data_IF_601140679933
#
_entry.id   IF_601140679933
#
_cell.length_a   1.000
_cell.length_b   1.000
_cell.length_c   1.000
_cell.angle_alpha   90.00
_cell.angle_beta   90.00
_cell.angle_gamma   90.00
#
_symmetry.space_group_name_H-M   'P 1'
#
loop_
_entity.id
_entity.type
_entity.pdbx_description
1 polymer ?
#
# COMPACT_ATOMS: atom_id res chain seq x y z
N UNK A 1 40.61 0.79 -4.75
CA UNK A 1 39.02 0.23 -5.18
C UNK A 1 37.69 1.14 -5.64
N UNK A 2 37.22 1.01 -6.42
CA UNK A 2 36.19 1.86 -6.90
C UNK A 2 35.05 1.34 -5.44
N UNK A 3 34.73 2.88 -5.29
CA UNK A 3 33.55 2.56 -3.80
C UNK A 3 32.26 2.98 -4.70
N UNK A 4 31.69 1.43 -3.93
CA UNK A 4 30.15 0.91 -4.31
C UNK A 4 29.11 1.47 -3.29
N UNK A 5 28.36 1.09 -4.70
CA UNK A 5 27.05 1.51 -3.89
C UNK A 5 26.47 0.82 -2.80
N UNK A 6 25.66 1.87 -1.40
CA UNK A 6 25.35 1.12 -0.38
C UNK A 6 24.30 0.95 -0.12
N UNK A 7 23.11 0.92 -1.56
CA UNK A 7 21.86 1.23 -1.37
C UNK A 7 22.19 -0.66 -1.44
N UNK A 8 20.61 -1.25 -0.89
CA UNK A 8 20.50 -3.10 -1.21
C UNK A 8 20.28 -3.39 -2.39
N UNK A 9 21.47 -4.50 -2.94
CA UNK A 9 21.09 -5.24 -4.00
C UNK A 9 21.44 -4.37 -5.12
N UNK A 10 21.96 -2.96 -5.08
CA UNK A 10 22.54 -2.52 -6.01
C UNK A 10 23.86 -3.00 -6.73
N UNK A 11 24.07 -2.89 -7.95
CA UNK A 11 25.38 -3.98 -8.43
C UNK A 11 25.93 -2.45 -9.53
N UNK A 12 26.02 -1.15 -9.14
CA UNK A 12 26.11 0.15 -9.45
C UNK A 12 27.42 0.13 -9.16
N UNK A 13 28.83 -0.11 -10.28
CA UNK A 13 29.88 0.69 -10.08
C UNK A 13 30.61 -0.52 -9.42
N UNK A 14 30.31 -1.58 -9.45
CA UNK A 14 31.21 -3.17 -9.23
C UNK A 14 31.94 -3.90 -10.15
N UNK A 15 31.65 -3.56 -11.63
CA UNK A 15 32.77 -3.67 -12.19
C UNK A 15 33.34 -2.78 -13.17
N UNK A 16 34.17 -3.34 -13.80
CA UNK A 16 35.24 -2.06 -14.71
C UNK A 16 34.04 -1.24 -15.57
N UNK A 17 33.00 -2.24 -16.57
CA UNK A 17 32.06 -2.16 -17.29
C UNK A 17 31.08 -1.10 -17.01
N UNK A 18 30.62 -0.84 -16.00
CA UNK A 18 29.69 -0.80 -14.95
C UNK A 18 29.96 0.74 -14.70
N UNK A 19 30.80 1.58 -15.35
CA UNK A 19 31.18 2.65 -14.03
C UNK A 19 30.03 3.55 -14.25
N UNK A 20 29.18 3.55 -13.35
CA UNK A 20 27.92 4.91 -12.90
C UNK A 20 28.99 5.89 -12.10
N UNK A 21 28.37 6.84 -12.21
CA UNK A 21 29.02 8.20 -11.10
C UNK A 21 27.73 7.97 -9.64
N UNK A 22 28.86 7.90 -8.67
CA UNK A 22 28.59 7.71 -6.87
C UNK A 22 28.71 9.12 -6.62
N UNK A 23 28.39 9.50 -5.78
CA UNK A 23 28.19 10.47 -4.61
C UNK A 23 28.26 10.13 -3.15
N UNK A 24 28.95 11.07 -2.63
CA UNK A 24 29.17 10.86 -1.15
C UNK A 24 27.90 11.57 -0.41
N UNK A 25 27.79 11.26 0.81
CA UNK A 25 26.87 11.36 1.65
C UNK A 25 26.93 12.89 1.96
N UNK A 26 26.17 13.78 1.90
CA UNK A 26 26.24 15.25 2.54
C UNK A 26 27.07 15.67 3.83
N UNK A 27 27.31 16.76 4.42
CA UNK A 27 27.94 16.92 5.30
C UNK A 27 26.81 17.68 6.27
N UNK A 28 26.19 18.20 5.16
CA UNK A 28 24.50 19.05 6.23
C UNK A 28 24.03 17.47 6.71
N UNK A 29 23.75 17.73 7.93
CA UNK A 29 23.12 16.72 8.60
C UNK A 29 22.07 16.25 8.46
N UNK A 30 21.23 17.96 7.79
CA UNK A 30 19.36 17.58 7.88
C UNK A 30 19.44 16.79 6.77
N UNK A 31 20.07 16.94 5.41
CA UNK A 31 19.97 16.10 4.05
C UNK A 31 20.48 14.76 4.33
N UNK A 32 21.61 14.59 5.10
CA UNK A 32 22.83 13.27 5.41
C UNK A 32 21.50 12.37 5.93
N UNK A 33 20.32 12.71 6.99
CA UNK A 33 19.67 11.91 7.61
C UNK A 33 18.83 11.82 6.74
N UNK A 34 17.97 12.72 5.63
CA UNK A 34 17.50 12.48 4.59
C UNK A 34 17.47 11.15 3.87
N UNK A 35 18.87 11.20 3.75
CA UNK A 35 19.27 10.29 2.36
C UNK A 35 19.34 8.80 3.34
N UNK A 36 19.76 8.91 4.39
CA UNK A 36 20.24 7.68 5.57
C UNK A 36 18.53 7.15 6.18
N UNK A 37 17.49 8.22 5.77
CA UNK A 37 16.04 7.59 5.96
C UNK A 37 15.41 7.02 4.42
N UNK A 38 15.91 7.34 3.42
CA UNK A 38 15.28 7.49 2.05
C UNK A 38 16.04 5.79 1.67
N UNK A 39 17.24 5.67 1.98
CA UNK A 39 17.81 4.27 1.48
C UNK A 39 17.17 2.91 2.42
N UNK A 40 16.32 2.18 1.53
CA UNK A 40 15.61 0.96 2.29
C UNK A 40 16.76 0.12 3.55
N UNK A 41 17.37 0.29 3.95
CA UNK A 41 18.19 -0.72 4.91
C UNK A 41 18.18 -0.23 6.07
N UNK A 42 17.82 -0.99 7.60
CA UNK A 42 17.81 -0.66 8.27
C UNK A 42 19.09 -0.95 9.29
N UNK A 43 20.27 -1.02 9.04
CA UNK A 43 21.34 -1.29 9.18
C UNK A 43 22.17 -0.27 8.90
N UNK A 44 21.71 0.80 8.38
CA UNK A 44 22.75 1.54 7.37
C UNK A 44 23.64 3.12 8.44
N UNK A 45 24.85 1.75 8.90
CA UNK A 45 25.67 3.26 9.48
C UNK A 45 26.07 4.12 7.80
N UNK A 46 26.16 5.52 7.64
CA UNK A 46 26.72 6.32 6.96
C UNK A 46 28.29 6.52 7.62
N UNK A 47 28.86 5.76 6.87
CA UNK A 47 30.54 5.78 7.20
C UNK A 47 31.12 6.85 6.02
N UNK A 48 32.79 7.05 6.15
CA UNK A 48 33.01 8.46 5.13
C UNK A 48 33.45 7.65 3.99
N UNK A 49 33.10 6.36 3.93
CA UNK A 49 33.32 5.50 2.39
C UNK A 49 31.81 5.12 1.75
N UNK A 50 30.75 5.45 2.54
CA UNK A 50 29.08 5.01 2.06
C UNK A 50 29.11 6.19 0.63
N UNK A 51 28.58 5.11 -0.27
CA UNK A 51 28.41 6.30 -1.58
C UNK A 51 27.08 5.59 -2.01
N UNK A 52 26.07 6.82 -2.70
CA UNK A 52 25.15 5.80 -3.27
C UNK A 52 25.10 6.90 -4.85
N UNK A 53 25.15 5.65 -5.98
CA UNK A 53 24.99 6.05 -7.65
C UNK A 53 23.91 6.82 -7.91
N UNK A 54 24.39 7.27 -9.04
CA UNK A 54 23.49 8.23 -9.48
C UNK A 54 22.26 7.36 -10.33
N UNK A 55 22.10 6.13 -10.84
CA UNK A 55 20.26 5.22 -10.80
C UNK A 55 19.29 5.86 -9.62
N UNK A 56 19.87 5.74 -8.47
CA UNK A 56 19.03 6.09 -7.20
C UNK A 56 18.75 8.12 -7.06
N UNK A 57 19.23 8.70 -8.08
CA UNK A 57 18.57 9.95 -8.25
C UNK A 57 17.63 10.17 -9.58
N UNK A 58 16.77 11.02 -9.43
CA UNK A 58 16.30 12.08 -10.97
C UNK A 58 17.19 12.26 -11.45
N UNK A 59 17.08 12.42 -13.22
CA UNK A 59 17.88 13.08 -14.04
C UNK A 59 18.39 15.01 -13.89
N UNK A 60 17.03 14.83 -13.16
CA UNK A 60 16.66 16.70 -13.00
C UNK A 60 17.50 16.84 -11.96
N UNK A 61 18.08 16.00 -10.74
CA UNK A 61 18.80 16.11 -9.72
C UNK A 61 20.30 16.13 -9.75
N UNK A 62 20.51 16.02 -10.76
CA UNK A 62 22.11 15.66 -11.55
C UNK A 62 22.50 17.00 -12.45
N UNK A 63 23.13 17.62 -11.98
CA UNK A 63 24.10 18.33 -12.43
C UNK A 63 25.21 18.11 -13.23
N UNK A 64 25.11 17.99 -14.88
CA UNK A 64 26.18 17.39 -15.71
C UNK A 64 26.65 18.47 -16.67
N UNK A 65 26.63 19.63 -16.36
CA UNK A 65 26.59 20.92 -17.00
C UNK A 65 26.92 22.10 -16.27
N UNK A 66 27.16 22.96 -16.17
CA UNK A 66 27.27 24.47 -16.09
C UNK A 66 27.21 25.49 -17.00
N UNK A 67 26.23 26.41 -16.94
CA UNK A 67 25.91 27.28 -17.61
C UNK A 67 26.42 28.56 -16.97
N UNK A 68 26.89 29.64 -17.50
CA UNK A 68 27.15 31.21 -17.58
C UNK A 68 26.66 31.98 -18.30
N UNK A 69 25.66 33.32 -18.17
CA UNK A 69 25.18 33.77 -18.91
C UNK A 69 25.80 35.09 -18.81
N UNK A 70 25.96 35.45 -19.46
CA UNK A 70 26.89 37.31 -19.90
C UNK A 70 25.61 37.88 -19.88
N UNK A 71 25.25 39.20 -18.68
CA UNK A 71 24.30 40.46 -18.17
C UNK A 71 24.50 40.84 -19.57
N UNK A 72 25.68 41.23 -20.53
CA UNK A 72 25.74 42.25 -21.62
C UNK A 72 25.34 41.74 -22.87
N UNK A 73 25.47 40.38 -22.74
CA UNK A 73 25.46 40.25 -24.35
C UNK A 73 24.50 39.13 -24.76
N UNK A 74 23.81 38.47 -23.41
CA UNK A 74 22.40 37.75 -23.02
C UNK A 74 23.42 35.77 -24.10
N UNK A 75 24.64 35.90 -24.28
CA UNK A 75 24.80 34.44 -24.44
C UNK A 75 24.95 33.95 -23.21
N UNK A 76 24.67 32.74 -23.38
CA UNK A 76 25.04 31.56 -22.69
C UNK A 76 25.56 30.81 -23.03
N UNK A 77 27.19 30.31 -22.02
CA UNK A 77 27.88 29.83 -22.32
C UNK A 77 27.66 27.94 -21.35
N UNK A 78 27.59 27.25 -22.06
CA UNK A 78 27.32 25.45 -21.09
C UNK A 78 28.61 25.32 -21.62
N UNK A 79 29.29 24.63 -20.49
CA UNK A 79 30.70 23.87 -20.37
C UNK A 79 29.89 22.14 -19.20
N UNK A 80 30.71 20.96 -20.03
CA UNK A 80 30.50 20.00 -19.33
C UNK A 80 31.35 20.38 -17.98
N UNK A 81 30.73 19.81 -17.03
CA UNK A 81 31.61 19.15 -15.74
C UNK A 81 32.59 18.46 -15.77
N UNK A 82 33.79 18.25 -15.23
CA UNK A 82 33.91 16.79 -15.16
C UNK A 82 33.75 16.02 -14.19
N UNK A 83 33.64 16.77 -12.90
CA UNK A 83 32.69 15.65 -12.21
C UNK A 83 31.35 16.11 -12.20
N UNK A 84 30.56 14.90 -12.25
CA UNK A 84 29.03 15.23 -12.00
C UNK A 84 28.41 15.39 -10.11
N UNK A 85 27.39 16.45 -10.73
CA UNK A 85 27.25 16.77 -9.12
C UNK A 85 25.81 16.74 -8.96
N UNK A 86 24.77 17.11 -7.66
CA UNK A 86 23.79 16.13 -7.11
C UNK A 86 23.29 18.25 -6.60
N UNK A 87 21.92 18.60 -7.16
CA UNK A 87 21.60 19.67 -6.54
C UNK A 87 21.53 19.89 -5.45
N UNK A 88 22.12 21.02 -4.44
CA UNK A 88 21.87 21.18 -3.00
C UNK A 88 20.64 20.53 -2.13
N UNK A 89 19.53 20.10 -2.60
CA UNK A 89 18.31 19.79 -1.77
C UNK A 89 18.24 17.91 -2.51
N UNK A 90 18.93 17.66 -3.55
CA UNK A 90 18.24 15.95 -3.81
C UNK A 90 18.76 14.95 -3.05
N UNK A 91 17.68 13.99 -2.60
CA UNK A 91 17.67 12.81 -1.99
C UNK A 91 17.40 11.69 -2.94
N UNK A 92 17.77 10.70 -2.38
CA UNK A 92 17.45 9.50 -3.53
C UNK A 92 16.64 8.79 -3.13
N UNK A 93 15.93 8.75 -4.24
CA UNK A 93 14.37 8.65 -4.61
C UNK A 93 14.10 7.35 -5.45
N UNK A 94 14.74 6.43 -6.04
CA UNK A 94 14.71 5.59 -6.92
C UNK A 94 15.71 4.89 -6.67
N UNK A 95 14.41 3.87 -6.39
CA UNK A 95 15.22 2.32 -5.60
C UNK A 95 14.32 0.63 -6.36
N UNK A 96 14.76 0.39 -7.82
CA UNK A 96 14.15 -0.59 -8.79
C UNK A 96 14.33 -1.58 -7.99
N UNK A 97 15.28 -2.00 -7.09
CA UNK A 97 15.19 -2.91 -6.41
C UNK A 97 14.30 -3.19 -5.02
N UNK A 98 13.79 -2.08 -4.84
CA UNK A 98 12.72 -2.05 -3.94
C UNK A 98 11.21 -3.21 -3.95
N UNK A 99 11.00 -3.57 -3.18
CA UNK A 99 9.87 -4.57 -3.34
C UNK A 99 8.25 -4.38 -3.48
N UNK A 100 7.41 -4.44 -4.63
CA UNK A 100 7.03 -3.79 -5.48
C UNK A 100 5.40 -2.96 -4.12
N UNK A 101 5.48 -3.48 -2.87
CA UNK A 101 4.71 -3.47 -1.85
C UNK A 101 5.36 -2.23 -1.05
N UNK A 102 6.35 -1.65 -1.42
CA UNK A 102 6.74 -0.50 -0.93
C UNK A 102 6.85 0.78 -1.69
N UNK A 103 5.87 0.53 -3.03
CA UNK A 103 6.00 1.76 -3.72
C UNK A 103 5.48 3.21 -3.10
N UNK A 104 5.59 4.26 -3.44
CA UNK A 104 4.52 5.30 -3.39
C UNK A 104 3.06 5.13 -3.79
N UNK A 105 3.08 4.28 -5.04
CA UNK A 105 1.90 4.01 -5.65
C UNK A 105 1.10 2.81 -4.97
N UNK A 106 1.66 1.43 -4.46
CA UNK A 106 1.41 1.09 -3.71
C UNK A 106 1.26 1.30 -2.35
N UNK A 107 1.33 2.11 -1.63
CA UNK A 107 1.32 2.41 -0.10
C UNK A 107 0.19 3.75 -0.40
N UNK A 108 -0.42 4.15 -1.66
CA UNK A 108 -1.76 5.06 -1.73
C UNK A 108 -2.41 3.99 -2.08
N UNK A 109 -2.76 2.80 -2.97
CA UNK A 109 -3.62 2.12 -2.98
C UNK A 109 -4.05 1.32 -1.79
N UNK A 110 -3.04 1.07 -0.85
CA UNK A 110 -2.88 0.47 -0.03
C UNK A 110 -4.04 1.36 1.20
N UNK A 111 -4.17 2.55 1.34
CA UNK A 111 -5.07 3.49 1.87
C UNK A 111 -6.36 3.68 1.37
N UNK A 112 -6.20 3.78 -0.23
CA UNK A 112 -7.23 3.79 -0.55
C UNK A 112 -8.56 2.32 -0.05
N UNK A 113 -7.95 1.18 -0.37
CA UNK A 113 -8.34 -0.09 0.12
C UNK A 113 -8.70 0.20 1.15
N UNK A 114 -7.84 0.27 2.57
CA UNK A 114 -7.75 0.96 3.70
C UNK A 114 -9.36 1.79 4.26
N UNK A 115 -9.20 2.68 3.18
CA UNK A 115 -11.18 3.34 3.47
C UNK A 115 -11.88 2.50 3.35
N UNK A 116 -12.06 1.79 2.20
CA UNK A 116 -13.44 1.01 1.88
C UNK A 116 -13.07 0.02 3.22
N UNK A 117 -12.54 -0.43 3.17
CA UNK A 117 -12.51 -1.57 4.37
C UNK A 117 -12.86 -1.20 5.86
N UNK A 118 -12.60 -0.10 6.15
CA UNK A 118 -12.92 0.84 7.29
C UNK A 118 -14.85 0.60 7.08
N UNK A 119 -15.50 1.23 5.83
CA UNK A 119 -16.82 1.47 5.78
C UNK A 119 -17.21 -0.42 5.99
N UNK A 120 -16.17 -0.84 5.32
CA UNK A 120 -17.18 -2.91 5.13
C UNK A 120 -17.40 -3.15 6.72
N UNK A 121 -15.88 -2.86 7.31
CA UNK A 121 -15.89 -3.29 8.81
C UNK A 121 -17.15 -2.37 9.90
N UNK A 122 -17.31 -1.31 9.85
CA UNK A 122 -18.68 -0.47 9.98
C UNK A 122 -19.69 -1.14 10.09
N UNK A 123 -20.50 -1.53 8.48
CA UNK A 123 -21.66 -2.18 8.36
C UNK A 123 -21.73 -4.05 8.70
N UNK A 124 -20.33 -4.70 8.77
CA UNK A 124 -20.49 -5.52 9.35
C UNK A 124 -20.67 -5.86 10.88
N UNK A 125 -19.84 -4.84 11.65
CA UNK A 125 -20.36 -4.61 12.89
C UNK A 125 -21.74 -4.46 13.19
N UNK A 126 -22.43 -3.33 12.74
CA UNK A 126 -23.55 -3.10 12.64
C UNK A 126 -24.62 -3.91 12.42
N UNK A 127 -24.57 -5.07 10.94
CA UNK A 127 -25.24 -6.73 10.70
C UNK A 127 -24.78 -7.19 12.19
N UNK A 128 -23.54 -7.67 13.16
CA UNK A 128 -23.82 -8.35 14.16
C UNK A 128 -23.96 -8.13 15.22
N UNK A 129 -24.01 -7.01 15.57
CA UNK A 129 -24.92 -5.93 16.57
C UNK A 129 -26.41 -6.38 16.89
N UNK A 130 -27.10 -5.95 15.31
CA UNK A 130 -28.16 -6.06 15.15
C UNK A 130 -28.95 -7.50 15.79
N UNK A 131 -27.93 -8.61 15.35
CA UNK A 131 -27.78 -10.17 15.12
C UNK A 131 -27.83 -10.41 17.34
N UNK A 132 -26.95 -10.22 17.78
CA UNK A 132 -26.04 -10.25 18.83
C UNK A 132 -26.82 -9.56 20.19
N UNK A 133 -27.39 -8.71 19.38
CA UNK A 133 -28.43 -7.45 20.79
C UNK A 133 -27.64 -7.24 22.38
N UNK A 134 -26.04 -7.22 22.40
CA UNK A 134 -25.02 -7.18 23.19
C UNK A 134 -24.53 -5.56 23.51
N UNK A 135 -24.97 -5.20 24.83
CA UNK A 135 -23.57 -4.30 24.72
C UNK A 135 -22.69 -3.90 25.30
N UNK A 136 -22.26 -4.84 25.83
CA UNK A 136 -20.42 -5.62 26.45
C UNK A 136 -19.68 -5.45 25.09
N UNK A 137 -20.61 -6.66 23.51
CA UNK A 137 -19.93 -6.66 22.64
C UNK A 137 -19.67 -5.08 21.38
N UNK A 138 -20.84 -4.39 21.92
CA UNK A 138 -21.42 -3.13 21.01
C UNK A 138 -20.00 -2.49 21.25
N UNK A 139 -19.67 -2.47 22.81
CA UNK A 139 -18.03 -1.32 23.14
C UNK A 139 -16.87 -2.08 23.03
N UNK A 140 -16.88 -3.58 22.25
CA UNK A 140 -15.91 -4.08 22.00
C UNK A 140 -15.49 -3.79 20.77
N UNK A 141 -16.79 -3.57 20.14
CA UNK A 141 -16.67 -3.62 18.66
C UNK A 141 -16.59 -2.49 17.77
N UNK A 142 -16.97 -0.98 18.47
CA UNK A 142 -17.01 0.26 18.19
C UNK A 142 -15.92 1.22 18.94
N UNK A 143 -15.96 1.91 18.35
CA UNK A 143 -15.04 3.29 18.63
C UNK A 143 -15.90 4.28 19.11
N UNK A 144 -15.58 5.08 19.89
CA UNK A 144 -16.29 6.23 20.31
C UNK A 144 -16.04 7.20 19.14
N UNK A 145 -16.94 8.03 18.52
CA UNK A 145 -17.03 9.59 17.45
C UNK A 145 -16.44 10.34 17.78
N UNK A 146 -16.27 10.55 19.30
CA UNK A 146 -16.02 11.39 19.83
C UNK A 146 -14.45 12.14 20.22
N UNK A 147 -13.59 10.63 20.40
CA UNK A 147 -12.29 10.47 20.88
C UNK A 147 -11.58 10.37 19.48
N UNK A 148 -12.22 9.76 17.91
CA UNK A 148 -11.67 9.82 16.56
C UNK A 148 -11.50 10.94 16.32
N UNK A 149 -11.13 12.70 16.81
CA UNK A 149 -11.11 13.22 16.25
C UNK A 149 -9.63 13.80 16.31
N UNK A 150 -8.89 13.31 16.76
CA UNK A 150 -7.37 12.92 17.08
C UNK A 150 -6.69 13.31 15.87
N UNK A 151 -5.77 13.12 15.36
CA UNK A 151 -4.67 13.40 14.67
C UNK A 151 -4.36 12.39 14.27
N UNK A 152 -4.69 10.91 14.86
CA UNK A 152 -4.01 9.59 15.17
C UNK A 152 -4.79 8.62 14.12
N UNK A 153 -5.56 8.94 13.65
CA UNK A 153 -6.48 8.24 13.26
C UNK A 153 -7.20 8.77 11.44
N UNK A 154 -6.18 9.09 10.61
CA UNK A 154 -6.78 9.58 9.09
C UNK A 154 -7.46 8.39 8.67
N UNK A 155 -7.62 6.77 8.97
CA UNK A 155 -8.33 5.75 7.99
C UNK A 155 -9.74 6.09 8.51
N UNK A 156 -10.26 6.89 9.48
CA UNK A 156 -11.28 6.88 9.35
C UNK A 156 -12.37 8.32 8.75
N UNK A 157 -11.30 9.19 8.28
CA UNK A 157 -11.72 10.51 7.55
C UNK A 157 -12.82 10.11 6.49
N UNK A 158 -12.69 9.52 5.88
CA UNK A 158 -13.49 8.85 4.93
C UNK A 158 -14.92 8.51 5.16
N UNK A 159 -15.12 7.71 5.87
CA UNK A 159 -16.49 7.29 6.93
C UNK A 159 -16.53 8.75 7.55
N UNK A 160 -16.17 9.63 7.53
CA UNK A 160 -16.42 10.76 8.45
C UNK A 160 -16.86 12.08 7.66
N UNK A 161 -16.38 11.69 6.37
CA UNK A 161 -17.14 12.66 5.52
C UNK A 161 -18.14 12.19 4.98
N UNK A 162 -18.42 10.78 5.08
CA UNK A 162 -19.89 9.96 4.60
C UNK A 162 -20.66 10.33 5.53
N UNK A 163 -20.89 9.98 6.89
CA UNK A 163 -21.56 10.17 8.30
C UNK A 163 -22.01 11.41 8.11
N UNK A 164 -23.75 10.82 8.21
CA UNK A 164 -24.65 11.74 8.41
C UNK A 164 -25.55 11.50 10.22
N UNK A 165 -24.47 10.74 10.85
CA UNK A 165 -25.19 10.46 12.16
C UNK A 165 -25.70 9.11 12.63
N UNK A 166 -25.54 8.26 11.96
CA UNK A 166 -26.00 6.92 11.13
C UNK A 166 -25.08 5.89 11.51
N UNK A 167 -23.71 6.32 10.85
CA UNK A 167 -22.56 5.16 10.45
C UNK A 167 -21.83 4.99 11.67
N UNK A 168 -21.61 3.54 11.85
CA UNK A 168 -20.84 2.74 13.48
C UNK A 168 -19.23 2.93 12.48
N UNK A 169 -18.78 3.27 13.74
CA UNK A 169 -17.34 3.23 13.49
C UNK A 169 -16.93 1.72 14.46
N UNK A 170 -15.96 0.73 13.37
CA UNK A 170 -15.43 -0.18 13.94
C UNK A 170 -14.39 -0.10 14.67
N UNK A 171 -14.14 -1.27 15.65
CA UNK A 171 -12.54 -1.25 16.57
C UNK A 171 -11.68 -1.66 15.52
N UNK A 172 -10.51 -1.27 16.15
CA UNK A 172 -9.32 -2.08 15.12
C UNK A 172 -9.61 -3.76 14.90
N UNK A 173 -10.18 -4.77 16.20
CA UNK A 173 -10.77 -6.03 16.80
C UNK A 173 -11.07 -6.09 15.26
N UNK A 174 -12.36 -5.68 14.65
CA UNK A 174 -13.14 -5.43 13.50
C UNK A 174 -12.26 -5.85 12.35
N UNK A 175 -12.06 -4.64 12.23
CA UNK A 175 -10.84 -3.98 10.83
C UNK A 175 -10.10 -4.65 10.72
N UNK A 176 -9.34 -5.47 11.37
CA UNK A 176 -8.37 -6.29 11.03
C UNK A 176 -9.01 -7.60 10.44
N UNK A 177 -9.97 -8.12 11.23
CA UNK A 177 -10.89 -9.23 11.19
C UNK A 177 -11.48 -8.99 9.19
N UNK A 178 -11.67 -8.35 8.72
CA UNK A 178 -11.86 -7.36 7.63
C UNK A 178 -10.88 -7.49 6.65
N UNK A 179 -10.00 -6.82 7.01
CA UNK A 179 -8.78 -6.69 6.36
C UNK A 179 -8.21 -8.15 5.80
N UNK A 180 -8.55 -9.02 7.14
CA UNK A 180 -7.54 -10.44 6.84
C UNK A 180 -8.50 -11.13 5.86
N UNK A 181 -9.67 -10.72 6.14
CA UNK A 181 -10.99 -11.86 4.84
C UNK A 181 -10.71 -10.99 3.69
N UNK A 182 -10.24 -9.96 3.54
CA UNK A 182 -10.01 -9.37 2.29
C UNK A 182 -8.85 -9.64 1.41
N UNK A 183 -7.55 -10.01 2.41
CA UNK A 183 -6.67 -10.47 1.44
C UNK A 183 -6.46 -11.93 1.49
N UNK A 184 -7.32 -12.62 2.02
CA UNK A 184 -7.83 -14.12 1.60
C UNK A 184 -8.69 -14.10 0.27
N UNK A 185 -9.84 -13.32 0.39
CA UNK A 185 -10.39 -13.04 -0.86
C UNK A 185 -9.45 -13.11 -2.15
N UNK A 186 -8.82 -12.06 -2.19
CA UNK A 186 -7.85 -10.99 -3.00
C UNK A 186 -7.07 -12.19 -3.66
N UNK A 187 -6.12 -12.59 -3.03
CA UNK A 187 -5.29 -14.29 -2.81
C UNK A 187 -6.10 -15.26 -3.56
N UNK A 188 -7.42 -15.57 -2.72
CA UNK A 188 -8.36 -16.89 -3.60
C UNK A 188 -9.02 -16.58 -5.20
N UNK A 189 -9.20 -15.20 -5.16
CA UNK A 189 -9.63 -15.13 -6.66
C UNK A 189 -8.61 -14.94 -7.82
N UNK A 190 -6.83 -14.78 -7.34
CA UNK A 190 -6.59 -15.32 -8.30
C UNK A 190 -6.12 -16.72 -8.36
N UNK A 191 -6.78 -17.85 -8.23
CA UNK A 191 -6.99 -18.95 -8.34
C UNK A 191 -8.20 -19.34 -9.26
N UNK A 192 -8.20 -19.79 -10.64
CA UNK A 192 -9.64 -19.99 -11.06
C UNK A 192 -10.41 -21.10 -10.57
N UNK A 193 -10.12 -22.03 -9.47
CA UNK A 193 -10.32 -22.85 -8.59
C UNK A 193 -11.39 -22.56 -7.77
N UNK A 194 -11.12 -21.13 -7.43
CA UNK A 194 -12.17 -20.65 -5.77
C UNK A 194 -13.27 -20.60 -7.15
N UNK A 195 -13.54 -19.91 -8.14
CA UNK A 195 -14.53 -19.93 -8.91
C UNK A 195 -15.75 -20.84 -9.11
N UNK A 196 -15.02 -22.08 -9.01
CA UNK A 196 -15.77 -23.45 -9.22
C UNK A 196 -16.06 -24.01 -8.20
N UNK A 197 -15.44 -23.24 -6.95
CA UNK A 197 -16.21 -23.95 -5.83
C UNK A 197 -17.70 -24.06 -5.06
N UNK A 198 -18.37 -24.15 -4.75
CA UNK A 198 -19.57 -24.23 -4.22
C UNK A 198 -19.47 -23.07 -3.04
N UNK A 199 -18.79 -23.93 -2.06
CA UNK A 199 -18.64 -23.68 -0.43
C UNK A 199 -17.42 -22.55 0.10
N UNK A 200 -17.25 -21.42 -1.52
CA UNK A 200 -16.69 -20.32 -1.44
C UNK A 200 -16.55 -19.50 -0.32
N UNK A 201 -17.46 -19.09 0.69
CA UNK A 201 -17.50 -18.66 1.50
C UNK A 201 -17.05 -18.93 2.79
N UNK A 202 -17.45 -20.24 2.76
CA UNK A 202 -17.21 -21.42 4.14
C UNK A 202 -15.16 -21.42 4.17
N UNK A 203 -14.86 -21.50 2.96
CA UNK A 203 -13.70 -21.84 2.67
C UNK A 203 -12.64 -20.57 3.01
N UNK A 204 -13.26 -19.75 2.57
CA UNK A 204 -12.81 -18.18 3.17
C UNK A 204 -12.49 -17.99 4.23
N UNK A 205 -14.07 -18.05 5.21
CA UNK A 205 -14.53 -17.88 6.62
C UNK A 205 -13.03 -18.80 7.69
N UNK A 206 -13.41 -19.86 7.14
CA UNK A 206 -12.39 -21.53 7.84
C UNK A 206 -10.71 -20.78 7.57
N UNK A 207 -10.37 -20.45 6.38
CA UNK A 207 -8.59 -19.93 6.53
C UNK A 207 -8.45 -18.47 7.04
N UNK A 208 -9.51 -17.42 6.93
CA UNK A 208 -9.59 -16.52 7.84
C UNK A 208 -9.35 -16.35 8.95
N UNK A 209 -10.30 -17.69 9.85
CA UNK A 209 -10.45 -17.67 11.32
C UNK A 209 -9.16 -18.49 11.62
N UNK A 210 -8.11 -18.94 10.58
CA UNK A 210 -7.26 -19.82 10.99
C UNK A 210 -5.70 -18.75 11.14
N UNK A 211 -5.85 -17.65 10.33
CA UNK A 211 -4.92 -16.84 9.68
C UNK A 211 -5.26 -15.86 11.30
N UNK A 212 -6.47 -15.33 11.91
CA UNK A 212 -6.31 -14.66 12.99
C UNK A 212 -6.25 -15.73 14.45
N UNK A 213 -6.38 -16.83 14.46
CA UNK A 213 -5.69 -17.48 15.31
C UNK A 213 -4.29 -17.74 15.46
N UNK A 214 -3.78 -17.44 14.74
CA UNK A 214 -1.97 -17.31 14.72
C UNK A 214 -1.53 -16.51 15.02
N UNK A 215 -2.34 -15.06 15.10
CA UNK A 215 -1.60 -13.49 15.62
C UNK A 215 -1.66 -13.74 16.93
N UNK A 216 -1.26 -12.72 17.83
CA UNK A 216 -1.20 -12.54 19.38
C UNK A 216 -2.87 -12.63 19.58
N UNK A 217 -3.13 -12.95 21.02
CA UNK A 217 -4.31 -13.57 21.24
C UNK A 217 -4.91 -12.02 21.85
N UNK A 218 -6.21 -12.08 20.83
CA UNK A 218 -7.15 -10.31 21.22
C UNK A 218 -7.64 -10.68 22.87
N UNK A 219 -7.16 -9.38 23.24
CA UNK A 219 -8.02 -9.06 24.94
C UNK A 219 -9.90 -9.43 25.10
N UNK A 220 -10.06 -9.87 24.05
CA UNK A 220 -11.54 -9.91 23.63
C UNK A 220 -11.87 -11.35 24.98
N UNK A 221 -12.59 -10.50 25.71
CA UNK A 221 -13.25 -11.87 26.80
C UNK A 221 -14.67 -12.04 26.69
N UNK A 222 -14.66 -13.55 27.07
CA UNK A 222 -16.49 -13.80 26.74
C UNK A 222 -17.02 -12.61 27.16
N UNK A 223 -18.30 -12.16 26.71
CA UNK A 223 -19.47 -11.39 27.25
C UNK A 223 -20.18 -12.32 28.30
N UNK A 224 -21.06 -12.06 29.09
CA UNK A 224 -21.81 -12.19 29.98
C UNK A 224 -23.20 -13.00 29.27
N UNK A 225 -23.50 -12.84 27.83
CA UNK A 225 -24.75 -13.31 27.00
C UNK A 225 -23.64 -14.80 26.50
N UNK A 226 -22.46 -15.24 26.77
CA UNK A 226 -21.61 -16.70 26.52
C UNK A 226 -20.74 -15.86 25.15
N UNK A 227 -20.80 -14.56 24.51
CA UNK A 227 -20.26 -14.53 23.08
C UNK A 227 -18.82 -14.40 23.46
N UNK A 228 -18.37 -15.33 23.08
CA UNK A 228 -16.66 -15.70 22.71
C UNK A 228 -16.26 -14.66 21.41
N UNK A 229 -14.92 -14.75 21.30
CA UNK A 229 -14.19 -13.78 20.35
C UNK A 229 -14.20 -14.27 19.28
N UNK A 230 -14.11 -16.04 18.58
CA UNK A 230 -14.53 -16.58 17.81
C UNK A 230 -16.34 -16.49 17.47
N UNK A 231 -17.15 -17.01 18.13
CA UNK A 231 -17.97 -16.74 17.57
C UNK A 231 -18.77 -14.88 17.36
N UNK A 232 -18.20 -13.96 17.73
CA UNK A 232 -18.45 -12.95 17.43
C UNK A 232 -17.04 -12.40 15.63
N UNK A 233 -16.00 -13.15 15.60
CA UNK A 233 -15.13 -13.16 14.81
C UNK A 233 -16.20 -14.13 13.60
N UNK A 234 -16.69 -14.95 13.70
CA UNK A 234 -17.85 -15.80 12.67
C UNK A 234 -18.69 -14.98 11.85
N UNK A 235 -18.97 -13.98 12.73
CA UNK A 235 -20.70 -13.03 12.48
C UNK A 235 -19.93 -12.08 11.62
N UNK A 236 -18.51 -11.26 11.78
CA UNK A 236 -18.24 -10.17 10.87
C UNK A 236 -17.66 -11.34 9.93
N UNK A 237 -17.10 -12.23 9.94
CA UNK A 237 -16.59 -12.63 8.66
C UNK A 237 -17.58 -13.22 7.88
N UNK A 238 -19.05 -13.49 8.35
CA UNK A 238 -19.44 -14.02 7.38
C UNK A 238 -20.50 -13.41 6.48
N UNK A 239 -20.41 -11.67 7.08
CA UNK A 239 -20.64 -10.16 6.64
C UNK A 239 -19.89 -9.90 5.62
N UNK A 240 -18.59 -9.75 5.82
CA UNK A 240 -17.49 -9.29 4.98
C UNK A 240 -17.52 -9.97 3.78
N UNK A 241 -16.78 -11.29 4.09
CA UNK A 241 -16.85 -12.39 3.01
C UNK A 241 -17.63 -12.44 1.97
N UNK A 242 -19.26 -12.05 2.36
CA UNK A 242 -20.28 -12.19 1.35
C UNK A 242 -20.54 -11.05 0.34
N UNK A 243 -20.19 -9.74 0.90
CA UNK A 243 -19.72 -8.21 0.55
C UNK A 243 -18.36 -8.13 -0.79
N UNK A 244 -17.59 -8.98 0.00
CA UNK A 244 -15.82 -8.93 -0.57
C UNK A 244 -16.41 -9.97 -2.07
N UNK A 245 -16.89 -11.34 -1.74
CA UNK A 245 -16.96 -12.33 -2.80
C UNK A 245 -17.61 -11.71 -4.05
N UNK A 246 -19.06 -11.13 -3.28
CA UNK A 246 -20.19 -10.44 -4.47
C UNK A 246 -19.08 -9.28 -5.38
N UNK A 247 -18.65 -8.34 -4.52
CA UNK A 247 -17.82 -7.36 -5.33
C UNK A 247 -16.35 -8.10 -6.53
N UNK A 248 -15.87 -9.35 -5.56
CA UNK A 248 -14.82 -9.50 -6.58
C UNK A 248 -15.70 -10.42 -8.40
N UNK A 249 -16.69 -11.16 -7.83
CA UNK A 249 -17.17 -11.96 -8.90
C UNK A 249 -18.17 -10.54 -9.72
N UNK A 250 -18.34 -9.32 -9.42
CA UNK A 250 -18.89 -8.85 -10.00
C UNK A 250 -17.97 -7.49 -11.27
N UNK A 251 -16.56 -7.82 -10.16
CA UNK A 251 -15.46 -6.70 -11.11
C UNK A 251 -14.81 -8.13 -12.01
N UNK A 252 -15.01 -9.71 -12.10
CA UNK A 252 -14.76 -10.52 -13.09
C UNK A 252 -15.64 -10.59 -14.02
N UNK A 253 -16.71 -10.06 -13.66
CA UNK A 253 -18.07 -10.00 -14.80
C UNK A 253 -18.07 -8.97 -15.77
N UNK A 254 -17.93 -8.12 -15.06
CA UNK A 254 -17.46 -6.60 -15.99
C UNK A 254 -16.26 -6.54 -16.67
N UNK A 255 -15.18 -7.16 -16.35
CA UNK A 255 -13.91 -7.63 -17.08
C UNK A 255 -14.41 -8.50 -18.25
N UNK A 256 -15.42 -9.58 -18.22
CA UNK A 256 -15.66 -10.55 -19.22
C UNK A 256 -16.57 -9.96 -20.18
N UNK A 257 -17.26 -8.86 -19.58
CA UNK A 257 -18.49 -8.24 -20.53
C UNK A 257 -17.45 -7.06 -21.36
N UNK A 258 -16.50 -6.65 -21.53
CA UNK A 258 -15.75 -5.44 -21.62
C UNK A 258 -14.57 -6.12 -22.63
N UNK A 259 -14.08 -7.32 -22.35
CA UNK A 259 -13.09 -8.39 -23.63
C UNK A 259 -14.62 -9.12 -24.72
N UNK A 260 -15.96 -8.89 -24.39
CA UNK A 260 -16.45 -9.43 -25.50
C UNK A 260 -17.03 -8.20 -25.97
N UNK A 261 -17.10 -7.15 -25.95
CA UNK A 261 -17.18 -6.17 -26.71
C UNK A 261 -16.32 -5.45 -27.21
N UNK A 262 -15.21 -5.75 -26.97
CA UNK A 262 -13.81 -5.28 -27.82
C UNK A 262 -13.71 -6.64 -28.92
N UNK A 263 -14.04 -7.85 -28.29
CA UNK A 263 -13.70 -8.43 -29.53
C UNK A 263 -14.77 -8.35 -30.52
N UNK A 264 -16.09 -8.00 -30.31
CA UNK A 264 -17.31 -7.50 -31.11
C UNK A 264 -16.86 -6.54 -31.99
N UNK A 265 -16.25 -5.32 -31.56
CA UNK A 265 -15.93 -3.82 -32.21
C UNK A 265 -14.52 -4.58 -33.06
N UNK A 266 -13.53 -5.67 -32.74
CA UNK A 266 -12.46 -5.52 -33.38
C UNK A 266 -13.30 -6.36 -34.69
N UNK A 267 -13.75 -7.61 -34.62
CA UNK A 267 -14.35 -8.50 -36.01
C UNK A 267 -15.22 -7.30 -36.93
N UNK A 268 -15.50 -6.66 -36.59
CA UNK A 268 -16.96 -5.64 -37.17
C UNK A 268 -15.95 -4.70 -37.90
N UNK A 269 -14.65 -4.32 -37.37
CA UNK A 269 -13.83 -3.16 -37.73
C UNK A 269 -13.19 -4.15 -38.79
N UNK A 270 -13.22 -5.40 -38.65
CA UNK A 270 -12.20 -6.07 -39.79
C UNK A 270 -13.34 -6.68 -41.40
N UNK A 271 -14.18 -6.29 -40.90
CA UNK A 271 -15.68 -6.62 -42.16
C UNK A 271 -15.82 -5.71 -42.47
N UNK A 272 -15.45 -4.37 -42.29
CA UNK A 272 -15.29 -2.84 -42.73
C UNK A 272 -14.46 -2.62 -43.91
N UNK A 273 -13.39 -3.25 -43.62
CA UNK A 273 -11.71 -3.36 -44.22
C UNK A 273 -11.34 -3.65 -45.33
N UNK A 274 -12.49 -4.86 -45.75
CA UNK A 274 -12.67 -5.99 -47.01
C UNK A 274 -13.68 -5.51 -47.91
#
# INVERSE_FOLDING_TARGET
MPCKCCVPRCRGNYTVDTKVHVFKFPRDQTLRNAWIRAVPREDLSATENSRVCELHFREEDIIREASHTDVTTGRTITVPLSHVRLRPDAVPSKFPSCPPYLSSETLSKIQEVLLILVYVAGYAVYATLKRLNCAKCKDVLTVDKTITVSAAHEHYDFVKQLDRGGLVYPSMFALNAVAHCYVVVEQLATQPELLLMREQRQVVMDLTLHLLANEEPSDFDTCENGHTSESVLKHILRCSTNILLKNVCGKLNDKLLDAADKAKKWKATTLQNK
#
